data_IF_572223507964
#
_entry.id   IF_572223507964
#
_cell.length_a   1.000
_cell.length_b   1.000
_cell.length_c   1.000
_cell.angle_alpha   90.00
_cell.angle_beta   90.00
_cell.angle_gamma   90.00
#
_symmetry.space_group_name_H-M   'P 1'
#
loop_
_entity.id
_entity.type
_entity.pdbx_description
1 polymer ?
#
# COMPACT_ATOMS: atom_id res chain seq x y z
N UNK A 1 2.67 -15.20 -8.02
CA UNK A 1 1.36 -15.72 -8.47
C UNK A 1 1.75 -16.31 -9.84
N UNK A 2 1.92 -15.71 -10.99
CA UNK A 2 1.78 -16.19 -12.30
C UNK A 2 3.13 -17.17 -12.08
N UNK A 3 3.96 -17.16 -12.07
CA UNK A 3 5.49 -17.74 -11.59
C UNK A 3 5.36 -18.96 -10.97
N UNK A 4 4.48 -18.83 -9.72
CA UNK A 4 3.88 -19.41 -8.66
C UNK A 4 3.12 -20.74 -8.97
N UNK A 5 2.60 -20.09 -9.64
CA UNK A 5 1.27 -21.22 -10.23
C UNK A 5 1.37 -21.66 -11.58
N UNK A 6 2.87 -21.54 -12.04
CA UNK A 6 2.43 -20.97 -13.73
C UNK A 6 1.21 -21.33 -14.16
N UNK A 7 0.85 -19.89 -14.30
CA UNK A 7 -0.34 -19.21 -14.90
C UNK A 7 0.42 -18.47 -16.10
N UNK A 8 -0.53 -17.46 -16.70
CA UNK A 8 -0.04 -16.35 -17.16
C UNK A 8 -0.25 -15.24 -16.51
N UNK A 9 0.38 -13.84 -17.00
CA UNK A 9 0.13 -12.72 -16.27
C UNK A 9 -1.31 -12.04 -15.94
N UNK A 10 -2.09 -12.46 -17.66
CA UNK A 10 -3.30 -11.96 -17.78
C UNK A 10 -4.31 -12.59 -16.74
N UNK A 11 -4.15 -13.96 -16.52
CA UNK A 11 -5.11 -15.11 -15.61
C UNK A 11 -4.50 -14.46 -14.52
N UNK A 12 -3.19 -14.23 -13.80
CA UNK A 12 -3.24 -14.54 -12.56
C UNK A 12 -3.53 -12.93 -11.91
N UNK A 13 -3.55 -12.00 -12.80
CA UNK A 13 -4.16 -10.71 -12.07
C UNK A 13 -5.84 -10.82 -12.20
N UNK A 14 -6.79 -11.39 -13.26
CA UNK A 14 -8.15 -11.65 -13.23
C UNK A 14 -8.46 -12.81 -11.95
N UNK A 15 -7.68 -13.68 -11.64
CA UNK A 15 -7.73 -14.73 -10.57
C UNK A 15 -7.20 -13.68 -9.08
N UNK A 16 -6.46 -13.18 -9.40
CA UNK A 16 -6.59 -11.97 -8.21
C UNK A 16 -7.59 -10.79 -7.76
N UNK A 17 -7.76 -10.64 -9.24
CA UNK A 17 -8.99 -9.29 -8.23
C UNK A 17 -10.31 -10.22 -8.39
N UNK A 18 -10.66 -11.49 -8.71
CA UNK A 18 -11.78 -12.06 -8.16
C UNK A 18 -11.40 -12.75 -6.80
N UNK A 19 -10.91 -12.67 -6.12
CA UNK A 19 -10.37 -13.68 -4.92
C UNK A 19 -10.26 -14.72 -5.18
N UNK A 20 -9.93 -15.67 -6.60
CA UNK A 20 -10.02 -16.83 -6.88
C UNK A 20 -8.75 -17.43 -7.06
N UNK A 21 -7.68 -17.25 -5.94
CA UNK A 21 -6.91 -17.83 -5.84
C UNK A 21 -6.67 -18.88 -5.43
N UNK A 22 -5.48 -20.13 -5.55
CA UNK A 22 -5.41 -21.30 -4.65
C UNK A 22 -5.64 -21.35 -3.22
N UNK A 23 -6.08 -22.11 -2.48
CA UNK A 23 -6.06 -22.11 -0.91
C UNK A 23 -4.65 -21.78 -0.42
N UNK A 24 -3.35 -22.00 -1.08
CA UNK A 24 -2.31 -21.86 -0.34
C UNK A 24 -1.86 -20.60 -0.47
N UNK A 25 -2.48 -19.61 -1.30
CA UNK A 25 -1.69 -18.37 -1.86
C UNK A 25 -0.99 -17.38 -0.48
N UNK A 26 -2.52 -17.45 0.33
CA UNK A 26 -1.69 -16.51 1.67
C UNK A 26 -0.58 -17.12 2.42
N UNK A 27 -0.20 -18.35 2.78
CA UNK A 27 0.69 -18.88 3.08
C UNK A 27 1.73 -18.71 2.14
N UNK A 28 1.81 -19.28 1.20
CA UNK A 28 2.70 -19.62 -0.13
C UNK A 28 3.78 -18.50 -1.01
N UNK A 29 2.68 -17.41 -0.79
CA UNK A 29 2.74 -15.82 -1.81
C UNK A 29 2.79 -15.40 -0.83
N UNK A 30 1.66 -14.87 -0.47
CA UNK A 30 1.28 -13.27 0.38
C UNK A 30 2.05 -12.93 1.28
N UNK A 31 2.15 -13.68 2.51
CA UNK A 31 2.74 -14.14 3.72
C UNK A 31 4.61 -13.81 3.45
N UNK A 32 4.76 -14.36 2.70
CA UNK A 32 6.64 -14.05 2.17
C UNK A 32 6.67 -12.78 1.68
N UNK A 33 5.78 -12.53 1.00
CA UNK A 33 5.80 -10.95 0.11
C UNK A 33 5.70 -10.07 1.21
N UNK A 34 4.31 -10.31 2.76
CA UNK A 34 4.70 -9.43 3.34
C UNK A 34 5.98 -8.96 3.86
N UNK A 35 6.57 -10.15 4.61
CA UNK A 35 7.73 -10.25 5.36
C UNK A 35 9.10 -9.20 4.29
N UNK A 36 9.06 -9.76 2.77
CA UNK A 36 9.95 -8.60 1.74
C UNK A 36 9.80 -7.06 2.11
N UNK A 37 8.71 -6.83 1.74
CA UNK A 37 8.34 -5.23 2.22
C UNK A 37 8.42 -5.06 3.46
N UNK A 38 8.26 -5.86 4.34
CA UNK A 38 8.73 -5.29 5.78
C UNK A 38 10.19 -5.16 5.96
N UNK A 39 10.97 -6.30 5.78
CA UNK A 39 12.61 -6.14 5.23
C UNK A 39 13.09 -4.94 4.84
N UNK A 40 12.63 -4.47 3.60
CA UNK A 40 12.64 -3.40 2.29
C UNK A 40 12.15 -2.34 3.42
N UNK A 41 11.17 -1.68 3.92
CA UNK A 41 11.28 -0.60 4.41
C UNK A 41 11.89 -0.61 6.15
N UNK A 42 12.01 -1.64 6.39
CA UNK A 42 13.32 -1.63 7.89
C UNK A 42 14.81 -1.33 7.17
N UNK A 43 15.37 -1.65 5.88
CA UNK A 43 16.51 -1.57 5.49
C UNK A 43 16.39 0.07 5.45
N UNK A 44 15.50 0.63 4.64
CA UNK A 44 15.12 1.88 4.26
C UNK A 44 15.46 3.08 5.19
N UNK A 45 14.37 2.34 6.87
CA UNK A 45 14.83 3.14 7.59
C UNK A 45 16.34 3.17 8.59
N UNK A 46 16.40 1.86 8.90
CA UNK A 46 18.17 2.10 9.09
C UNK A 46 18.52 2.98 8.40
N UNK A 47 19.25 2.90 6.38
CA UNK A 47 19.67 3.73 5.73
C UNK A 47 19.49 5.15 6.34
N UNK A 48 17.81 5.66 6.44
CA UNK A 48 17.55 6.86 6.70
C UNK A 48 18.68 7.25 8.23
N UNK A 49 18.33 6.46 9.17
CA UNK A 49 18.78 6.38 10.36
C UNK A 49 20.48 6.83 10.16
N UNK A 50 21.03 6.91 9.61
CA UNK A 50 22.64 5.95 9.34
C UNK A 50 23.15 7.89 8.44
N UNK A 51 22.05 8.22 7.97
CA UNK A 51 22.53 9.48 7.40
C UNK A 51 22.01 10.59 7.54
N UNK A 52 20.53 11.16 8.26
CA UNK A 52 20.39 12.02 8.52
C UNK A 52 20.47 12.61 9.95
N UNK A 53 20.58 13.74 9.97
CA UNK A 53 20.89 14.64 11.41
C UNK A 53 19.49 14.53 12.49
N UNK A 54 18.36 14.24 11.57
CA UNK A 54 17.16 14.01 12.06
C UNK A 54 16.65 13.03 12.75
N UNK A 55 15.94 12.71 14.01
CA UNK A 55 15.92 11.79 14.66
C UNK A 55 15.03 10.65 14.24
N UNK A 56 14.31 9.53 15.13
CA UNK A 56 13.61 8.54 14.57
C UNK A 56 12.27 9.32 13.96
N UNK A 57 11.50 8.35 13.14
CA UNK A 57 10.55 8.59 12.44
C UNK A 57 9.21 7.73 13.45
N UNK A 58 8.33 9.49 13.67
CA UNK A 58 6.96 9.34 14.75
C UNK A 58 5.96 8.46 13.54
N UNK A 59 5.69 8.37 12.53
CA UNK A 59 5.03 7.90 11.78
C UNK A 59 5.20 7.55 10.54
N UNK A 60 4.71 6.17 9.77
CA UNK A 60 4.59 5.19 8.22
C UNK A 60 3.59 5.63 7.93
N UNK A 61 3.07 6.38 6.67
CA UNK A 61 2.32 6.40 5.76
C UNK A 61 2.04 5.40 4.58
N UNK A 62 1.36 4.79 3.88
CA UNK A 62 1.83 3.64 3.36
C UNK A 62 0.42 4.06 2.03
N UNK A 63 1.42 4.33 0.97
CA UNK A 63 0.16 4.70 -0.23
C UNK A 63 0.75 4.08 -1.69
N UNK A 64 -0.04 4.17 -2.35
CA UNK A 64 -0.24 3.62 -3.97
C UNK A 64 -1.08 1.88 -3.39
N UNK A 65 -1.00 1.19 -4.82
CA UNK A 65 -2.20 0.21 -5.33
C UNK A 65 -1.53 -0.58 -3.64
N UNK A 66 -0.74 -1.15 -3.67
CA UNK A 66 -0.04 -1.88 -2.48
C UNK A 66 -0.73 -2.13 -0.84
N UNK A 67 -0.57 -0.25 -0.72
CA UNK A 67 -1.10 0.52 0.76
C UNK A 67 -2.98 -0.51 1.13
N UNK A 68 -3.40 -1.05 0.18
CA UNK A 68 -4.74 -1.56 0.00
C UNK A 68 -4.89 -3.13 0.75
N UNK A 69 -3.38 -3.65 0.80
CA UNK A 69 -3.13 -5.01 1.20
C UNK A 69 -3.74 -5.23 2.71
N UNK A 70 -4.88 -6.15 2.95
CA UNK A 70 -5.25 -6.71 4.08
C UNK A 70 -4.25 -6.57 5.43
N UNK A 71 -4.26 -6.39 6.19
CA UNK A 71 -3.17 -6.67 7.32
C UNK A 71 -1.81 -6.36 7.06
N UNK A 72 -1.12 -5.37 6.13
CA UNK A 72 -0.03 -4.88 5.32
C UNK A 72 0.53 -3.61 6.70
N UNK A 73 -0.57 -2.72 7.22
CA UNK A 73 0.02 -1.89 7.87
C UNK A 73 0.05 -1.97 9.64
N UNK A 74 -1.06 -3.03 9.96
CA UNK A 74 -0.53 -3.65 10.71
C UNK A 74 0.66 -4.22 11.02
N UNK A 75 1.00 -5.39 10.42
CA UNK A 75 2.03 -6.09 10.46
C UNK A 75 3.02 -4.98 10.46
N UNK A 76 3.52 -3.74 9.86
CA UNK A 76 4.30 -2.93 9.68
C UNK A 76 4.82 -2.91 11.45
N UNK A 77 3.42 -1.56 11.60
CA UNK A 77 3.22 -1.25 12.70
C UNK A 77 3.84 -1.96 13.96
N UNK A 78 3.22 -3.45 14.10
CA UNK A 78 3.43 -4.37 15.29
C UNK A 78 4.92 -4.51 14.93
N UNK A 79 5.54 -4.76 14.14
CA UNK A 79 7.04 -5.35 13.78
C UNK A 79 8.10 -3.96 13.86
N UNK A 80 7.43 -2.77 13.62
CA UNK A 80 8.32 -1.96 13.79
C UNK A 80 8.21 -0.64 14.75
N UNK A 81 7.18 -1.14 15.50
CA UNK A 81 6.84 -0.21 16.64
C UNK A 81 7.17 1.36 16.38
N UNK A 82 6.68 1.71 15.10
CA UNK A 82 5.74 3.19 14.54
C UNK A 82 4.54 3.39 14.21
N UNK A 83 3.77 3.79 14.63
CA UNK A 83 2.71 4.20 14.14
C UNK A 83 2.30 4.31 12.28
N UNK A 84 1.58 3.51 11.78
CA UNK A 84 1.99 3.15 10.37
C UNK A 84 -0.08 2.83 10.05
N UNK A 85 -0.05 4.19 9.01
CA UNK A 85 -1.48 4.47 8.49
C UNK A 85 -1.55 4.17 7.11
N UNK A 86 -2.74 3.76 6.55
CA UNK A 86 -2.71 3.82 5.02
C UNK A 86 -3.47 5.72 4.52
N UNK A 87 -2.66 5.89 3.51
CA UNK A 87 -3.13 7.28 2.75
C UNK A 87 -4.16 7.60 2.25
N UNK A 88 -4.98 8.99 3.08
CA UNK A 88 -5.79 8.71 2.27
C UNK A 88 -5.66 10.29 2.00
N UNK A 89 -5.52 10.76 0.90
CA UNK A 89 -5.82 12.09 0.00
C UNK A 89 -7.15 13.18 0.02
N UNK A 90 -7.84 11.93 0.19
CA UNK A 90 -9.28 12.36 -0.06
C UNK A 90 -9.84 12.83 1.29
N UNK A 91 -9.51 12.60 2.19
CA UNK A 91 -10.55 12.59 3.82
C UNK A 91 -11.22 13.94 3.85
N UNK A 92 -10.23 14.97 3.36
CA UNK A 92 -11.30 16.02 3.94
C UNK A 92 -11.55 16.97 2.81
N UNK A 93 -11.85 15.96 1.58
CA UNK A 93 -12.12 17.13 0.40
C UNK A 93 -13.57 16.39 0.44
N UNK A 94 -14.65 17.59 -0.41
CA UNK A 94 -16.27 17.81 -0.84
C UNK A 94 -15.77 16.70 -2.15
N UNK A 95 -17.17 15.90 -2.31
CA UNK A 95 -17.04 15.30 -3.73
C UNK A 95 -18.39 15.92 -4.60
N UNK A 96 -18.17 15.90 -5.65
CA UNK A 96 -19.07 16.20 -6.45
C UNK A 96 -20.67 15.42 -6.97
N UNK A 97 -21.34 15.49 -7.45
CA UNK A 97 -22.59 14.24 -8.00
C UNK A 97 -22.24 13.38 -8.99
N UNK A 98 -21.30 13.89 -9.66
CA UNK A 98 -20.50 12.37 -10.63
C UNK A 98 -19.84 11.89 -9.81
N UNK A 99 -19.25 11.79 -8.80
CA UNK A 99 -18.14 10.67 -8.09
C UNK A 99 -18.77 10.01 -8.26
N UNK A 100 -18.29 8.61 -8.04
CA UNK A 100 -18.47 7.38 -7.16
C UNK A 100 -17.36 7.43 -6.32
N UNK A 101 -18.01 7.20 -5.08
CA UNK A 101 -17.79 7.20 -3.37
C UNK A 101 -16.62 5.90 -3.30
N UNK A 102 -17.58 5.17 -3.36
CA UNK A 102 -17.33 3.63 -3.05
C UNK A 102 -15.41 3.25 -4.05
N UNK A 103 -15.42 3.82 -5.39
CA UNK A 103 -14.15 3.60 -6.28
C UNK A 103 -13.47 4.24 -6.00
N UNK A 104 -13.27 5.56 -5.46
CA UNK A 104 -12.67 6.72 -4.72
C UNK A 104 -12.41 6.18 -3.47
N UNK A 105 -13.02 5.92 -2.34
CA UNK A 105 -12.22 5.56 -1.32
C UNK A 105 -11.83 4.43 -1.62
N UNK A 106 -11.74 3.00 -2.14
CA UNK A 106 -10.67 1.97 -2.44
C UNK A 106 -9.48 2.32 -3.38
N UNK A 107 -9.59 3.17 -3.91
CA UNK A 107 -8.45 3.71 -4.81
C UNK A 107 -7.85 4.77 -4.14
N UNK A 108 -8.17 5.52 -3.12
CA UNK A 108 -7.99 6.89 -2.54
C UNK A 108 -5.77 6.55 -1.98
N UNK A 109 -5.89 5.56 -1.62
CA UNK A 109 -4.07 5.84 -1.97
C UNK A 109 -3.18 5.28 -3.11
N UNK A 110 -3.70 5.32 -4.06
CA UNK A 110 -3.25 5.12 -5.12
C UNK A 110 -2.96 6.87 -5.64
N UNK A 111 -4.02 7.53 -5.20
CA UNK A 111 -4.19 9.07 -5.91
C UNK A 111 -3.29 10.02 -5.41
N UNK A 112 -2.61 9.65 -4.37
CA UNK A 112 -1.91 10.57 -3.55
C UNK A 112 -0.89 11.58 -4.79
N UNK A 113 -0.16 11.33 -5.53
CA UNK A 113 0.51 11.80 -6.74
C UNK A 113 -0.62 11.96 -7.85
N UNK A 114 -1.15 11.78 -8.13
CA UNK A 114 -2.39 12.50 -9.28
C UNK A 114 -3.34 13.65 -8.11
N UNK A 115 -3.52 14.02 -6.80
CA UNK A 115 -4.13 14.63 -5.72
C UNK A 115 -3.05 15.56 -5.83
N UNK A 116 -1.37 15.51 -5.72
CA UNK A 116 -0.71 15.94 -5.37
C UNK A 116 -0.34 17.54 -6.68
N UNK A 117 -0.61 16.58 -7.72
CA UNK A 117 -0.35 17.58 -9.27
C UNK A 117 -1.57 18.50 -9.49
N UNK A 118 -2.91 17.79 -9.28
CA UNK A 118 -4.12 18.53 -9.30
C UNK A 118 -3.82 20.08 -8.11
N UNK A 119 -2.99 19.45 -6.57
CA UNK A 119 -3.20 20.70 -5.94
C UNK A 119 -2.20 21.78 -6.07
N UNK A 120 -1.36 22.04 -7.59
CA UNK A 120 -0.53 22.63 -7.92
C UNK A 120 -1.18 24.01 -8.58
N UNK A 121 -2.24 23.47 -9.15
CA UNK A 121 -3.36 24.50 -9.88
C UNK A 121 -4.48 25.30 -8.69
N UNK A 122 -4.27 24.92 -7.62
CA UNK A 122 -5.48 25.49 -6.79
C UNK A 122 -4.83 26.71 -5.34
N UNK A 123 -5.66 27.75 -5.74
CA UNK A 123 -5.04 28.87 -4.68
C UNK A 123 -5.84 29.01 -3.60
#
# INVERSE_FOLDING_TARGET
>A
IAEHYHMNLEQAIALKNQGKLPEDYESAVLEPFKDMILLQIKRTLQFFYSTSQHGFVDHILLAGGMARQSGLAALIQEQLGVTTTVANPLSHMSFGKKVNLDVINSDAPTLMVACGLALRHVE
#
